data_IF_931270161938
#
_entry.id   IF_931270161938
#
_cell.length_a   1.000
_cell.length_b   1.000
_cell.length_c   1.000
_cell.angle_alpha   90.00
_cell.angle_beta   90.00
_cell.angle_gamma   90.00
#
_symmetry.space_group_name_H-M   'P 1'
#
loop_
_entity.id
_entity.type
_entity.pdbx_description
1 polymer ?
#
# COMPACT_ATOMS: atom_id res chain seq x y z
N UNK A 1 10.07 -24.70 8.91
CA UNK A 1 10.60 -24.48 7.53
C UNK A 1 9.36 -25.60 6.45
N UNK A 2 9.22 -25.39 6.26
CA UNK A 2 7.55 -26.68 5.26
C UNK A 2 7.57 -26.15 4.06
N UNK A 3 7.67 -26.98 3.35
CA UNK A 3 7.60 -26.28 1.85
C UNK A 3 6.29 -27.35 1.74
N UNK A 4 5.03 -26.43 1.23
CA UNK A 4 3.82 -26.75 0.85
C UNK A 4 3.80 -27.44 -0.60
N UNK A 5 3.67 -28.00 -1.01
CA UNK A 5 3.70 -28.57 -2.43
C UNK A 5 2.40 -27.97 -3.12
N UNK A 6 2.46 -27.34 -4.42
CA UNK A 6 1.87 -26.32 -5.09
C UNK A 6 1.20 -27.36 -6.26
N UNK A 7 0.50 -27.33 -6.29
CA UNK A 7 0.32 -28.31 -7.89
C UNK A 7 -0.82 -27.01 -8.61
N UNK A 8 0.02 -26.78 -9.66
CA UNK A 8 -0.74 -25.82 -10.69
C UNK A 8 -1.88 -26.41 -10.94
N UNK A 9 -3.37 -25.96 -10.52
CA UNK A 9 -4.87 -26.36 -11.23
C UNK A 9 -4.66 -26.29 -12.83
N UNK A 10 -4.93 -26.25 -13.78
CA UNK A 10 -5.19 -26.26 -15.44
C UNK A 10 -5.71 -25.30 -14.98
N UNK A 11 -5.45 -23.69 -16.04
CA UNK A 11 -6.43 -22.23 -15.83
C UNK A 11 -7.73 -23.22 -16.58
N UNK A 12 -8.75 -23.69 -16.49
CA UNK A 12 -9.86 -23.94 -17.21
C UNK A 12 -11.24 -24.33 -16.15
N UNK A 13 -12.16 -22.88 -16.70
CA UNK A 13 -13.33 -22.56 -16.68
C UNK A 13 -13.85 -22.28 -14.41
N UNK A 14 -14.28 -20.96 -14.62
CA UNK A 14 -15.06 -20.24 -13.50
C UNK A 14 -16.47 -21.54 -13.08
N UNK A 15 -16.50 -21.98 -11.55
CA UNK A 15 -17.71 -21.96 -10.98
C UNK A 15 -17.83 -21.82 -9.99
N UNK A 16 -18.26 -19.87 -9.39
CA UNK A 16 -18.16 -19.88 -8.13
C UNK A 16 -19.30 -20.10 -7.13
N UNK A 17 -18.65 -21.12 -6.46
CA UNK A 17 -19.83 -22.09 -5.15
C UNK A 17 -18.73 -22.13 -3.92
N UNK A 18 -18.46 -20.96 -3.59
CA UNK A 18 -17.82 -21.15 -2.04
C UNK A 18 -16.51 -19.75 -2.32
N UNK A 19 -17.02 -19.13 -1.22
CA UNK A 19 -16.58 -17.40 -0.47
C UNK A 19 -15.10 -17.52 -0.40
N UNK A 20 -14.44 -17.54 -1.38
CA UNK A 20 -13.32 -16.73 -1.59
C UNK A 20 -13.13 -15.33 -1.95
N UNK A 21 -13.27 -14.52 -1.13
CA UNK A 21 -12.94 -13.06 -1.35
C UNK A 21 -11.77 -12.42 -1.76
N UNK A 22 -11.53 -13.27 -2.75
CA UNK A 22 -9.56 -13.32 -3.37
C UNK A 22 -9.84 -12.14 -4.19
N UNK A 23 -9.44 -10.57 -3.92
CA UNK A 23 -9.19 -9.46 -4.18
C UNK A 23 -7.77 -9.75 -5.29
N UNK A 24 -7.83 -10.58 -6.29
CA UNK A 24 -7.10 -10.75 -7.54
C UNK A 24 -6.90 -9.81 -8.53
N UNK A 25 -5.65 -9.27 -8.81
CA UNK A 25 -5.98 -8.04 -9.53
C UNK A 25 -6.04 -6.58 -9.15
N UNK A 26 -6.26 -6.26 -7.79
CA UNK A 26 -6.56 -5.07 -7.51
C UNK A 26 -7.50 -4.14 -8.22
N UNK A 27 -8.10 -3.12 -7.38
CA UNK A 27 -8.85 -2.24 -7.84
C UNK A 27 -9.06 -0.98 -7.43
N UNK A 28 -8.93 0.37 -8.07
CA UNK A 28 -8.41 1.15 -7.61
C UNK A 28 -9.58 1.54 -6.22
N UNK A 29 -8.90 1.97 -4.50
CA UNK A 29 -9.89 2.15 -3.82
C UNK A 29 -10.74 2.74 -3.85
N UNK A 30 -11.73 3.11 -3.21
CA UNK A 30 -13.21 3.97 -3.76
C UNK A 30 -12.60 5.40 -2.54
N UNK A 31 -12.51 6.30 -2.87
CA UNK A 31 -12.90 7.78 -2.01
C UNK A 31 -13.26 7.39 -0.67
N UNK A 32 -12.48 7.66 0.24
CA UNK A 32 -12.70 7.87 1.88
C UNK A 32 -12.63 6.35 1.96
N UNK A 33 -12.92 5.02 1.26
CA UNK A 33 -13.40 3.79 1.97
C UNK A 33 -11.43 3.67 3.13
N UNK A 34 -10.64 3.87 2.59
CA UNK A 34 -9.53 4.09 3.59
C UNK A 34 -8.85 4.99 4.19
N UNK A 35 -9.41 5.90 4.78
CA UNK A 35 -8.96 7.08 5.33
C UNK A 35 -7.66 7.18 5.77
N UNK A 36 -7.61 6.00 6.84
CA UNK A 36 -6.27 6.70 7.40
C UNK A 36 -5.06 5.67 6.34
N UNK A 37 -4.46 5.90 5.03
CA UNK A 37 -3.72 5.56 4.34
C UNK A 37 -3.59 6.59 4.23
N UNK A 38 -2.06 6.33 4.41
CA UNK A 38 -0.91 7.63 4.16
C UNK A 38 -0.18 7.16 2.77
N UNK A 39 0.26 7.88 1.84
CA UNK A 39 1.51 7.88 1.12
C UNK A 39 2.58 8.93 1.79
N UNK A 40 3.66 8.46 1.88
CA UNK A 40 4.99 8.64 2.32
C UNK A 40 6.25 9.22 1.25
N UNK A 41 6.73 9.94 1.15
CA UNK A 41 7.69 10.57 -0.23
C UNK A 41 8.32 11.17 0.29
N UNK A 42 9.46 11.28 0.00
CA UNK A 42 11.00 12.02 0.26
C UNK A 42 10.96 13.28 -1.16
N UNK A 43 10.77 14.65 -0.34
CA UNK A 43 10.57 15.88 -1.24
C UNK A 43 12.38 16.41 -1.73
N UNK A 44 12.42 16.24 -2.88
CA UNK A 44 13.81 16.76 -3.44
C UNK A 44 13.51 18.37 -3.36
N UNK A 45 15.14 18.89 -3.90
CA UNK A 45 15.31 20.63 -3.50
C UNK A 45 14.32 21.46 -4.22
N UNK A 46 13.68 20.78 -5.55
CA UNK A 46 12.80 21.08 -6.61
C UNK A 46 10.93 20.92 -5.82
N UNK A 47 11.25 20.46 -4.73
CA UNK A 47 9.83 20.43 -4.15
C UNK A 47 9.26 18.99 -4.91
N UNK A 48 9.73 18.33 -5.35
CA UNK A 48 8.84 16.73 -6.30
C UNK A 48 9.07 15.79 -4.75
N UNK A 49 7.85 15.39 -4.79
CA UNK A 49 7.73 14.18 -3.67
C UNK A 49 7.65 12.76 -4.83
N UNK A 50 9.33 11.98 -4.30
CA UNK A 50 9.38 10.79 -4.89
C UNK A 50 8.85 9.58 -3.89
N UNK A 51 7.46 9.02 -4.26
CA UNK A 51 7.14 8.03 -3.52
C UNK A 51 8.22 6.82 -2.86
N UNK A 52 7.86 6.74 -1.35
CA UNK A 52 8.75 5.48 -0.68
C UNK A 52 8.14 4.61 0.03
N UNK A 53 6.87 5.36 0.31
CA UNK A 53 6.34 3.86 1.36
C UNK A 53 4.74 4.33 1.89
N UNK A 54 4.13 3.45 1.58
CA UNK A 54 3.08 3.72 2.74
C UNK A 54 2.88 3.49 4.09
N UNK A 55 2.12 3.93 4.85
CA UNK A 55 1.66 3.92 5.71
C UNK A 55 0.37 3.68 6.82
N UNK A 56 -0.20 3.98 7.60
CA UNK A 56 -1.37 3.95 8.43
C UNK A 56 -1.39 4.93 9.73
N UNK A 57 -2.47 6.03 9.71
CA UNK A 57 -2.33 6.92 10.60
C UNK A 57 -2.91 5.90 12.10
N UNK A 58 -2.07 6.39 12.70
CA UNK A 58 -2.35 5.16 14.20
C UNK A 58 -3.35 6.27 15.32
N UNK A 59 -2.82 7.68 15.09
CA UNK A 59 -2.84 9.05 16.04
C UNK A 59 -2.94 10.08 15.34
N UNK A 60 -3.46 11.38 16.12
CA UNK A 60 -3.50 12.83 15.60
C UNK A 60 -1.75 13.21 14.42
N UNK A 61 -0.62 12.74 15.39
CA UNK A 61 0.56 13.10 15.06
C UNK A 61 1.67 11.95 14.82
N UNK A 62 0.62 10.48 14.57
CA UNK A 62 1.37 9.33 14.57
C UNK A 62 1.03 8.21 13.66
N UNK A 63 2.23 8.16 12.77
CA UNK A 63 1.99 6.86 11.73
C UNK A 63 2.97 6.07 11.51
N UNK A 64 2.31 4.71 11.31
CA UNK A 64 2.96 3.59 11.18
C UNK A 64 3.24 2.87 9.75
N UNK A 65 4.78 2.97 9.97
CA UNK A 65 5.16 2.52 8.62
C UNK A 65 6.05 1.39 8.84
N UNK A 66 6.49 1.04 8.02
CA UNK A 66 7.49 -0.31 7.89
C UNK A 66 9.20 0.26 8.06
N UNK A 67 10.17 -0.17 8.79
CA UNK A 67 11.16 0.31 8.96
C UNK A 67 12.18 0.16 7.89
N UNK A 68 11.89 -0.95 7.44
CA UNK A 68 12.78 -0.95 5.87
C UNK A 68 12.47 -0.31 4.52
N UNK A 69 11.27 0.05 4.98
CA UNK A 69 11.00 1.33 4.06
C UNK A 69 11.45 2.43 3.93
N UNK A 70 12.41 3.50 4.93
CA UNK A 70 12.67 4.19 5.78
C UNK A 70 14.36 4.28 6.00
N UNK A 71 14.92 3.63 5.50
CA UNK A 71 16.55 3.20 5.87
C UNK A 71 17.19 4.30 6.76
N UNK A 72 16.79 5.86 5.57
CA UNK A 72 17.59 7.15 6.87
C UNK A 72 16.55 7.80 7.59
N UNK A 73 17.18 8.22 8.27
CA UNK A 73 16.50 9.16 9.37
C UNK A 73 16.88 10.41 8.35
N UNK A 74 16.01 10.81 7.59
CA UNK A 74 15.62 11.99 6.50
C UNK A 74 14.51 12.90 7.30
N UNK A 75 15.13 14.29 7.42
CA UNK A 75 13.79 15.42 7.97
C UNK A 75 12.90 15.79 6.02
N UNK A 76 13.54 15.15 5.17
CA UNK A 76 12.69 15.69 4.12
C UNK A 76 11.43 14.79 3.84
N UNK A 77 11.42 13.56 4.62
CA UNK A 77 9.86 12.86 4.24
C UNK A 77 8.70 13.48 4.99
N UNK A 78 8.03 13.59 3.56
CA UNK A 78 6.49 14.17 4.05
C UNK A 78 5.55 13.20 4.18
N UNK A 79 4.58 12.98 4.89
CA UNK A 79 3.45 12.66 4.53
C UNK A 79 2.30 12.97 4.46
N UNK A 80 1.26 12.28 3.70
CA UNK A 80 0.01 12.96 2.86
C UNK A 80 -0.85 12.42 3.24
N UNK A 81 -2.61 12.27 3.90
CA UNK A 81 -3.16 12.00 4.73
C UNK A 81 -4.47 12.09 3.11
N UNK A 82 -4.90 11.31 2.98
CA UNK A 82 -6.43 11.50 1.96
C UNK A 82 -6.42 11.71 0.44
N UNK A 83 -4.67 11.04 0.29
CA UNK A 83 -4.43 10.50 -0.99
C UNK A 83 -5.12 9.38 -1.66
N UNK A 84 -5.35 9.79 -2.77
CA UNK A 84 -5.74 8.33 -3.31
C UNK A 84 -5.10 8.22 -4.80
N UNK A 85 -4.55 8.99 -5.31
CA UNK A 85 -3.79 9.05 -6.38
C UNK A 85 -2.51 9.85 -6.34
N UNK A 86 -1.46 8.96 -6.43
CA UNK A 86 0.25 9.73 -6.03
C UNK A 86 0.26 10.63 -7.15
N UNK A 87 -0.18 10.20 -8.29
CA UNK A 87 -0.29 10.99 -9.71
C UNK A 87 -1.01 12.24 -10.02
N UNK A 88 -1.72 12.49 -9.35
CA UNK A 88 -2.64 13.13 -9.88
C UNK A 88 -3.74 14.41 -8.77
#
# INVERSE_FOLDING_TARGET
CGRVKLNPVTMDAAVVNGTSNAVTGGTYAQLGSWPWTVSICQVDWFGNCAFKAAGAIIGDRWVATSCMALPDKDTTYRVQAGVLDHNN
#
